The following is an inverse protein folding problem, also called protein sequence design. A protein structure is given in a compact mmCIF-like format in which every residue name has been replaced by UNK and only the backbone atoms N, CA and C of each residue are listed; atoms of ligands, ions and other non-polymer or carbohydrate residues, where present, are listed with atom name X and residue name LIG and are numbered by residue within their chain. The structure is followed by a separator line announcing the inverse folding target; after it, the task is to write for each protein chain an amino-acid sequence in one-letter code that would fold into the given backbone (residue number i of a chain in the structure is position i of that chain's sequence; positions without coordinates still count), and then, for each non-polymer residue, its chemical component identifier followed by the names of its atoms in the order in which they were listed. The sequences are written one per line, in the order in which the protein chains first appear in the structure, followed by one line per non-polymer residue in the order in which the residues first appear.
data_IF_680274573003
#
_entry.id   IF_680274573003
#
_cell.length_a   1.000
_cell.length_b   1.000
_cell.length_c   1.000
_cell.angle_alpha   90.00
_cell.angle_beta   90.00
_cell.angle_gamma   90.00
#
_symmetry.space_group_name_H-M   'P 1'
#
loop_
_entity.id
_entity.type
_entity.pdbx_description
1 polymer ?
#
# COMPACT_ATOMS: atom_id res chain seq x y z
N UNK A 1 19.15 -47.69 -6.94
CA UNK A 1 17.70 -46.55 -6.71
C UNK A 1 17.54 -46.77 -5.20
N UNK A 2 17.09 -47.98 -4.61
CA UNK A 2 15.96 -48.16 -3.44
C UNK A 2 17.23 -48.02 -2.39
N UNK A 3 18.23 -48.53 -2.43
CA UNK A 3 19.09 -48.30 -1.20
C UNK A 3 20.03 -46.95 -0.93
N UNK A 4 19.90 -45.90 -2.33
CA UNK A 4 20.80 -44.81 -2.33
C UNK A 4 19.91 -43.98 -1.79
N UNK A 5 18.03 -44.21 -2.23
CA UNK A 5 17.15 -43.60 -1.86
C UNK A 5 17.10 -43.36 -0.09
N UNK A 6 17.46 -44.48 0.63
CA UNK A 6 17.25 -45.05 1.98
C UNK A 6 18.15 -44.18 2.30
N UNK A 7 19.31 -43.96 2.23
CA UNK A 7 20.64 -43.35 2.08
C UNK A 7 20.29 -41.95 2.32
N UNK A 8 19.94 -40.98 0.99
CA UNK A 8 19.32 -39.78 1.44
C UNK A 8 18.40 -39.31 2.12
N UNK A 9 17.20 -40.86 2.62
CA UNK A 9 16.34 -40.40 3.58
C UNK A 9 16.94 -40.02 5.13
N UNK A 10 17.62 -41.61 5.38
CA UNK A 10 18.63 -41.39 6.77
C UNK A 10 19.17 -39.96 6.89
N UNK A 11 20.05 -39.66 6.34
CA UNK A 11 20.80 -38.40 6.32
C UNK A 11 19.63 -37.11 6.27
N UNK A 12 18.84 -36.82 4.99
CA UNK A 12 18.25 -35.68 5.20
C UNK A 12 17.48 -35.76 6.94
N UNK A 13 17.12 -37.14 7.74
CA UNK A 13 16.26 -37.55 8.59
C UNK A 13 17.13 -36.65 9.41
N UNK A 14 18.71 -37.03 9.62
CA UNK A 14 19.96 -36.77 10.55
C UNK A 14 20.01 -35.49 10.50
N UNK A 15 20.25 -34.29 9.31
CA UNK A 15 20.82 -33.34 8.62
C UNK A 15 19.49 -32.24 9.63
N UNK A 16 17.87 -32.45 9.61
CA UNK A 16 16.85 -32.25 9.97
C UNK A 16 16.50 -32.15 11.82
N UNK A 17 16.88 -33.37 12.44
CA UNK A 17 17.28 -33.45 13.58
C UNK A 17 18.54 -32.30 14.14
N UNK A 18 19.24 -32.45 13.46
CA UNK A 18 20.69 -31.74 14.37
C UNK A 18 20.36 -30.28 13.92
N UNK A 19 19.84 -29.62 12.81
CA UNK A 19 19.60 -28.48 12.50
C UNK A 19 18.47 -28.49 13.83
N UNK A 20 17.83 -28.79 13.82
CA UNK A 20 16.44 -28.02 15.09
C UNK A 20 17.12 -28.10 16.01
N UNK A 21 18.06 -28.99 16.23
CA UNK A 21 19.08 -29.63 17.73
C UNK A 21 19.46 -28.22 17.82
N UNK A 22 20.40 -27.19 17.15
CA UNK A 22 21.29 -26.39 17.01
C UNK A 22 20.80 -25.14 17.23
N UNK A 23 19.27 -25.06 16.88
CA UNK A 23 18.51 -24.17 16.76
C UNK A 23 18.30 -23.00 15.59
N UNK A 24 18.75 -24.03 14.41
CA UNK A 24 18.49 -23.33 13.08
C UNK A 24 17.11 -22.98 13.06
N UNK A 25 16.50 -21.76 12.11
CA UNK A 25 14.98 -21.35 11.86
C UNK A 25 14.71 -22.96 10.99
N UNK A 26 13.59 -23.06 11.01
CA UNK A 26 12.79 -24.30 10.66
C UNK A 26 12.94 -23.80 9.09
N UNK A 27 12.61 -23.11 8.65
CA UNK A 27 12.99 -22.93 7.01
C UNK A 27 14.10 -23.44 6.69
N UNK A 28 15.50 -22.92 7.36
CA UNK A 28 17.03 -23.24 7.02
C UNK A 28 16.47 -24.95 6.93
N UNK A 29 16.29 -25.83 8.33
CA UNK A 29 16.23 -26.65 8.38
C UNK A 29 15.69 -27.75 6.66
N UNK A 30 14.92 -27.37 6.15
CA UNK A 30 14.07 -27.41 5.17
C UNK A 30 14.71 -27.54 4.08
N UNK A 31 15.62 -26.35 4.01
CA UNK A 31 16.41 -25.65 3.09
C UNK A 31 17.32 -26.77 2.70
N UNK A 32 18.08 -27.29 3.85
CA UNK A 32 19.19 -28.48 4.04
C UNK A 32 18.75 -29.61 3.71
N UNK A 33 17.66 -29.76 4.17
CA UNK A 33 17.03 -30.80 3.55
C UNK A 33 16.87 -31.65 1.98
N UNK A 34 16.59 -29.94 1.16
CA UNK A 34 16.22 -29.67 -0.35
C UNK A 34 17.71 -30.55 -0.66
N UNK A 35 18.85 -29.63 -0.15
CA UNK A 35 20.21 -30.25 -0.59
C UNK A 35 20.78 -31.85 -0.73
N UNK A 36 20.32 -32.14 -0.09
CA UNK A 36 20.47 -33.80 0.41
C UNK A 36 19.96 -34.82 -0.16
N UNK A 37 18.37 -34.14 -1.30
CA UNK A 37 17.90 -34.83 -1.85
C UNK A 37 18.30 -34.00 -3.32
N UNK A 38 18.90 -32.80 -3.74
CA UNK A 38 19.13 -32.64 -4.84
C UNK A 38 20.89 -33.50 -5.42
N UNK A 39 21.68 -33.50 -3.84
CA UNK A 39 22.78 -34.31 -4.62
C UNK A 39 22.74 -35.76 -4.75
N UNK A 40 21.55 -36.08 -3.99
CA UNK A 40 21.04 -37.64 -4.47
C UNK A 40 20.53 -37.57 -5.40
N UNK A 41 19.82 -36.83 -6.20
CA UNK A 41 19.38 -36.90 -7.72
C UNK A 41 21.18 -36.63 -8.49
N UNK A 42 22.07 -35.98 -8.17
CA UNK A 42 22.81 -35.96 -9.13
C UNK A 42 23.60 -37.28 -8.99
N UNK A 43 23.73 -37.62 -7.80
CA UNK A 43 24.13 -39.54 -7.74
C UNK A 43 23.41 -40.14 -8.75
N UNK A 44 21.82 -40.39 -8.87
CA UNK A 44 21.35 -40.92 -9.76
C UNK A 44 21.35 -40.87 -11.24
N UNK A 45 21.88 -39.38 -11.29
CA UNK A 45 22.29 -38.43 -12.95
C UNK A 45 23.59 -39.22 -13.32
N UNK A 46 24.53 -39.14 -12.11
CA UNK A 46 25.59 -40.37 -12.32
C UNK A 46 25.88 -41.78 -12.74
N UNK A 47 24.74 -42.23 -11.88
CA UNK A 47 24.98 -43.73 -12.18
C UNK A 47 23.57 -43.93 -13.57
N UNK A 48 22.88 -43.28 -14.06
CA UNK A 48 22.39 -43.32 -15.02
C UNK A 48 22.93 -43.98 -15.94
N UNK A 49 22.58 -44.79 -17.21
CA UNK A 49 23.35 -45.43 -18.09
C UNK A 49 23.37 -44.23 -19.19
N UNK A 50 24.93 -44.14 -19.93
CA UNK A 50 24.64 -43.09 -20.90
C UNK A 50 23.90 -43.00 -21.54
N UNK A 51 23.10 -42.09 -22.06
CA UNK A 51 22.50 -41.58 -23.69
C UNK A 51 23.26 -41.47 -24.67
N UNK A 52 22.44 -42.52 -25.94
CA UNK A 52 22.93 -42.10 -26.93
C UNK A 52 23.06 -40.77 -27.10
N UNK A 53 23.77 -40.12 -27.68
CA UNK A 53 24.08 -38.60 -27.92
C UNK A 53 22.89 -38.49 -29.36
N UNK A 54 22.87 -37.21 -28.90
CA UNK A 54 21.36 -36.72 -29.91
C UNK A 54 21.84 -36.83 -31.26
N UNK A 55 21.27 -36.59 -32.44
CA UNK A 55 21.92 -36.31 -33.30
C UNK A 55 22.42 -35.35 -33.95
N UNK A 56 22.15 -34.10 -33.01
CA UNK A 56 22.24 -32.72 -33.18
C UNK A 56 22.68 -31.84 -31.65
N UNK A 57 23.88 -33.08 -30.64
CA UNK A 57 23.95 -32.51 -29.44
C UNK A 57 24.48 -30.98 -29.37
N UNK A 58 24.88 -30.35 -30.40
CA UNK A 58 24.57 -28.77 -30.21
C UNK A 58 23.11 -28.30 -29.81
N UNK A 59 22.46 -28.62 -30.94
CA UNK A 59 21.36 -28.14 -30.74
C UNK A 59 20.67 -27.96 -29.52
N UNK A 60 20.82 -29.71 -29.13
CA UNK A 60 19.81 -30.32 -27.54
C UNK A 60 20.24 -29.19 -26.83
N UNK A 61 21.86 -28.62 -26.32
CA UNK A 61 22.40 -27.53 -25.33
C UNK A 61 21.70 -26.32 -25.45
N UNK A 62 21.80 -25.90 -26.47
CA UNK A 62 21.36 -24.72 -26.70
C UNK A 62 19.77 -24.05 -26.43
N UNK A 63 18.77 -25.78 -27.09
CA UNK A 63 17.71 -25.39 -26.77
C UNK A 63 17.08 -25.73 -25.00
N UNK A 64 17.87 -26.79 -24.77
CA UNK A 64 18.08 -26.68 -23.18
C UNK A 64 18.65 -25.09 -22.07
N UNK A 65 19.46 -25.21 -22.73
CA UNK A 65 19.87 -23.18 -21.98
C UNK A 65 18.89 -22.38 -21.90
N UNK A 66 17.82 -22.02 -23.40
CA UNK A 66 17.20 -21.43 -23.62
C UNK A 66 16.15 -21.19 -23.03
N UNK A 67 15.18 -22.95 -22.72
CA UNK A 67 14.09 -23.08 -22.16
C UNK A 67 14.34 -22.70 -20.29
N UNK A 68 15.86 -23.08 -20.07
CA UNK A 68 16.32 -23.41 -18.17
C UNK A 68 15.86 -21.52 -18.46
N UNK A 69 17.36 -20.93 -18.97
CA UNK A 69 16.89 -19.51 -18.71
C UNK A 69 15.56 -18.66 -18.86
N UNK A 70 14.50 -19.48 -19.99
CA UNK A 70 13.72 -18.75 -20.04
C UNK A 70 12.45 -19.13 -19.00
N UNK A 71 12.35 -20.06 -18.24
CA UNK A 71 11.89 -20.42 -17.23
C UNK A 71 12.13 -19.72 -15.90
N UNK A 72 14.00 -19.21 -15.66
CA UNK A 72 13.87 -18.06 -14.61
C UNK A 72 14.05 -16.67 -14.62
N UNK A 73 13.84 -16.72 -16.16
CA UNK A 73 13.62 -14.99 -16.34
C UNK A 73 11.65 -14.91 -16.21
N UNK A 74 10.70 -15.89 -16.56
CA UNK A 74 9.45 -15.61 -16.60
C UNK A 74 9.13 -16.05 -15.02
N UNK A 75 9.54 -16.69 -14.43
CA UNK A 75 9.45 -16.75 -12.75
C UNK A 75 10.06 -15.62 -12.52
N UNK A 76 11.32 -15.04 -12.61
CA UNK A 76 11.88 -13.67 -11.99
C UNK A 76 10.89 -12.47 -12.00
N UNK A 77 10.28 -12.31 -13.66
CA UNK A 77 9.04 -11.62 -13.83
C UNK A 77 7.81 -11.77 -13.17
N UNK A 78 7.82 -12.24 -12.13
CA UNK A 78 5.99 -13.01 -11.45
C UNK A 78 6.04 -12.48 -10.36
N UNK A 79 7.91 -12.41 -10.00
CA UNK A 79 8.01 -11.87 -8.23
C UNK A 79 8.46 -10.30 -8.08
N UNK A 80 7.83 -10.18 -6.91
CA UNK A 80 8.13 -8.40 -6.77
C UNK A 80 9.68 -8.22 -6.90
N UNK A 81 9.91 -7.22 -7.91
CA UNK A 81 11.11 -6.70 -7.57
C UNK A 81 11.37 -5.65 -6.91
N UNK A 82 12.91 -6.17 -6.43
CA UNK A 82 13.71 -4.99 -6.05
C UNK A 82 13.77 -3.46 -7.00
N UNK A 83 13.28 -2.82 -6.39
CA UNK A 83 14.02 -1.28 -7.07
C UNK A 83 14.83 -0.38 -6.35
N UNK A 84 16.01 -0.32 -6.34
CA UNK A 84 16.79 0.70 -5.60
C UNK A 84 16.25 1.44 -5.02
N UNK A 85 15.78 2.59 -6.23
CA UNK A 85 15.25 3.84 -6.38
C UNK A 85 14.10 3.78 -5.21
N UNK A 86 13.16 3.05 -5.02
CA UNK A 86 12.40 2.64 -4.57
C UNK A 86 12.69 2.79 -2.80
N UNK A 87 13.47 2.08 -2.56
CA UNK A 87 14.64 2.05 -1.45
C UNK A 87 15.01 3.14 -0.47
N UNK A 88 15.88 3.44 -1.73
CA UNK A 88 16.29 4.86 -1.12
C UNK A 88 15.08 5.91 -1.14
N UNK A 89 14.66 6.30 -1.47
CA UNK A 89 13.21 6.95 -1.21
C UNK A 89 12.43 6.63 0.04
N UNK A 90 12.00 5.27 0.51
CA UNK A 90 12.12 4.98 1.73
C UNK A 90 13.13 5.22 2.59
N UNK A 91 14.57 4.86 2.81
CA UNK A 91 15.41 5.10 3.84
C UNK A 91 15.74 6.74 4.31
N UNK A 92 15.28 7.47 2.87
CA UNK A 92 15.56 9.16 2.99
C UNK A 92 13.68 9.70 3.90
N UNK A 93 12.65 9.28 3.25
CA UNK A 93 11.55 9.40 4.70
C UNK A 93 11.72 9.04 5.62
N UNK A 94 12.69 7.88 5.63
CA UNK A 94 12.79 7.46 7.65
C UNK A 94 13.89 8.36 8.30
N UNK A 95 14.91 8.23 7.45
CA UNK A 95 15.63 9.76 7.70
C UNK A 95 15.14 10.84 8.41
N UNK A 96 14.13 11.52 7.94
CA UNK A 96 13.41 12.82 7.44
C UNK A 96 12.84 12.60 9.01
N UNK A 97 11.77 11.52 9.04
CA UNK A 97 11.20 11.06 10.59
C UNK A 97 11.86 11.17 11.36
N UNK A 98 13.21 10.69 11.53
CA UNK A 98 14.51 10.65 12.80
C UNK A 98 14.94 11.91 13.57
N UNK A 99 14.98 12.69 12.54
CA UNK A 99 15.44 14.28 12.14
C UNK A 99 14.57 15.10 12.90
N UNK A 100 12.69 15.04 12.24
CA UNK A 100 11.62 15.75 12.72
C UNK A 100 11.69 15.40 13.94
N UNK A 101 11.37 14.19 14.78
CA UNK A 101 11.67 13.94 16.00
C UNK A 101 12.31 14.19 17.11
N UNK A 102 13.90 14.33 16.14
CA UNK A 102 14.45 15.14 17.54
C UNK A 102 14.42 16.60 17.33
N UNK A 103 13.61 17.08 16.27
CA UNK A 103 13.68 18.54 15.90
C UNK A 103 12.17 18.92 17.28
N UNK A 104 11.59 17.73 17.08
CA UNK A 104 10.50 18.41 17.99
C UNK A 104 10.89 18.21 19.80
N UNK A 105 11.94 17.23 20.04
CA UNK A 105 12.01 17.04 21.36
C UNK A 105 12.63 18.18 21.60
N UNK A 106 13.93 18.67 20.62
CA UNK A 106 14.33 19.93 20.98
C UNK A 106 13.50 21.43 21.37
N UNK A 107 12.40 21.47 20.89
CA UNK A 107 11.40 22.32 20.93
C UNK A 107 10.87 22.72 22.13
N UNK A 108 10.12 21.05 22.14
CA UNK A 108 9.98 20.76 23.32
C UNK A 108 10.49 21.32 24.89
N UNK A 109 11.73 20.42 24.90
CA UNK A 109 12.54 20.93 25.83
C UNK A 109 13.13 22.76 25.60
N UNK A 110 13.34 23.45 24.67
CA UNK A 110 13.51 24.27 24.84
C UNK A 110 12.35 25.40 25.23
N UNK A 111 10.61 24.81 25.08
CA UNK A 111 9.40 25.75 25.74
C UNK A 111 9.53 25.70 26.86
N UNK A 112 9.62 24.04 27.61
CA UNK A 112 9.82 24.06 29.25
C UNK A 112 10.81 24.92 29.90
N UNK A 113 12.14 24.73 29.12
CA UNK A 113 13.56 25.54 29.47
C UNK A 113 12.77 27.46 29.90
N UNK A 114 12.21 27.93 29.03
CA UNK A 114 10.99 29.21 28.57
C UNK A 114 10.26 29.14 29.75
N UNK A 115 9.13 28.53 29.84
CA UNK A 115 8.54 28.74 30.50
C UNK A 115 8.79 28.66 32.37
N UNK A 116 9.98 27.24 32.15
CA UNK A 116 10.53 27.35 33.69
C UNK A 116 11.48 28.79 33.71
N UNK A 117 11.85 29.43 32.60
CA UNK A 117 12.46 30.86 33.12
C UNK A 117 11.73 32.15 33.34
N UNK A 118 10.16 31.77 33.34
CA UNK A 118 9.05 32.19 33.43
C UNK A 118 8.76 33.46 32.14
N UNK A 119 9.43 33.16 30.68
CA UNK A 119 9.06 33.86 30.06
C UNK A 119 7.69 32.92 29.16
N UNK A 120 6.59 33.71 29.34
CA UNK A 120 5.45 32.88 28.89
C UNK A 120 5.61 33.87 27.22
N UNK A 121 6.33 32.82 26.44
CA UNK A 121 6.44 32.74 25.12
C UNK A 121 4.71 32.93 24.71
N UNK A 122 3.92 33.72 23.87
CA UNK A 122 2.70 33.28 23.11
C UNK A 122 3.20 32.30 22.31
N UNK A 123 2.81 31.67 22.22
CA UNK A 123 2.96 30.24 20.83
C UNK A 123 3.13 30.74 20.23
N UNK A 124 4.87 30.63 19.31
CA UNK A 124 5.07 31.27 18.00
C UNK A 124 3.63 30.43 17.13
N UNK A 125 3.10 31.44 16.77
CA UNK A 125 2.22 30.57 15.52
C UNK A 125 3.08 30.27 14.80
N UNK A 126 3.07 29.05 13.97
CA UNK A 126 3.29 28.37 13.15
C UNK A 126 3.06 29.78 11.85
N UNK A 127 3.99 30.35 11.20
CA UNK A 127 3.85 31.35 9.32
C UNK A 127 2.77 30.55 8.69
N UNK A 128 1.72 30.40 9.41
CA UNK A 128 0.35 30.40 8.40
C UNK A 128 0.28 31.66 8.01
N UNK A 129 0.25 31.83 6.52
CA UNK A 129 0.00 32.39 5.52
C UNK A 129 -1.41 32.01 5.81
N UNK A 130 -2.23 33.34 6.00
CA UNK A 130 -3.34 33.71 6.82
C UNK A 130 -4.22 33.25 6.04
N UNK A 131 -5.05 32.58 6.69
CA UNK A 131 -6.66 32.13 6.59
C UNK A 131 -6.86 31.86 7.93
N UNK A 132 -7.95 32.21 8.62
CA UNK A 132 -8.80 32.52 9.88
C UNK A 132 -9.46 31.35 9.88
N UNK A 133 -8.95 30.03 10.85
CA UNK A 133 -10.13 29.24 11.25
C UNK A 133 -10.96 29.85 12.35
N UNK A 134 -12.33 29.45 11.98
CA UNK A 134 -13.27 29.45 12.34
C UNK A 134 -13.39 28.18 12.99
N UNK A 135 -13.70 28.12 14.38
CA UNK A 135 -13.67 26.69 15.11
C UNK A 135 -14.76 25.74 14.53
N UNK A 136 -14.08 25.01 13.57
CA UNK A 136 -15.50 23.80 12.96
C UNK A 136 -15.29 22.42 13.79
N UNK A 137 -16.25 21.73 13.98
CA UNK A 137 -16.39 20.34 14.63
C UNK A 137 -15.46 19.51 14.01
N UNK A 138 -15.44 18.01 14.66
CA UNK A 138 -13.89 17.48 14.26
C UNK A 138 -14.29 16.73 12.24
N UNK A 139 -13.17 17.73 11.54
CA UNK A 139 -12.95 17.46 10.80
C UNK A 139 -12.44 16.23 9.93
N UNK A 140 -13.23 15.66 9.54
CA UNK A 140 -12.74 14.44 8.91
C UNK A 140 -11.22 14.70 8.17
N UNK A 141 -10.17 14.15 8.31
CA UNK A 141 -9.06 14.33 8.02
C UNK A 141 -8.86 14.37 6.56
N UNK A 142 -8.07 15.09 6.65
CA UNK A 142 -7.59 14.92 5.01
C UNK A 142 -6.83 14.15 4.35
N UNK A 143 -7.41 14.46 2.90
CA UNK A 143 -7.10 13.35 1.73
C UNK A 143 -5.69 13.49 2.15
N UNK A 144 -4.64 14.21 1.57
CA UNK A 144 -3.54 14.47 1.87
C UNK A 144 -2.82 13.93 3.05
N UNK A 145 -3.44 13.57 4.59
CA UNK A 145 -2.97 13.71 5.87
C UNK A 145 -3.17 11.79 5.43
N UNK A 146 -4.15 11.52 5.05
CA UNK A 146 -4.67 9.99 4.92
C UNK A 146 -3.39 9.19 3.86
N UNK A 147 -3.53 10.09 2.78
CA UNK A 147 -2.61 9.37 1.94
C UNK A 147 -0.85 9.47 2.58
N UNK A 148 -0.34 10.38 3.54
CA UNK A 148 0.66 10.55 4.17
C UNK A 148 0.62 9.17 4.94
N UNK A 149 -0.41 9.43 5.84
CA UNK A 149 -0.58 8.02 6.71
C UNK A 149 -0.46 6.21 5.88
N UNK A 150 -0.99 6.14 4.42
CA UNK A 150 -1.06 5.52 4.27
C UNK A 150 0.77 5.22 3.51
N UNK A 151 1.22 5.70 3.42
CA UNK A 151 3.09 5.57 3.21
C UNK A 151 3.68 5.84 4.42
N UNK A 152 3.63 5.76 5.45
CA UNK A 152 3.74 5.70 6.94
C UNK A 152 3.51 4.06 7.15
N UNK A 153 2.27 3.80 7.09
CA UNK A 153 1.73 2.09 6.88
C UNK A 153 2.49 1.49 6.14
N UNK A 154 3.20 1.80 5.06
CA UNK A 154 3.99 0.60 4.34
C UNK A 154 6.03 1.11 4.91
N UNK A 155 6.14 2.21 5.02
CA UNK A 155 7.56 2.37 5.81
C UNK A 155 7.71 1.87 6.85
N UNK A 156 6.80 1.64 7.33
CA UNK A 156 7.17 1.46 9.15
C UNK A 156 6.82 -0.20 9.14
N UNK A 157 5.96 -0.58 7.58
CA UNK A 157 6.05 -2.53 7.20
C UNK A 157 4.78 -2.60 8.29
N UNK A 158 3.62 -2.00 8.25
CA UNK A 158 2.77 -2.69 9.07
C UNK A 158 2.10 -3.66 8.82
N UNK A 159 1.91 -3.52 7.34
CA UNK A 159 1.36 -4.76 6.38
C UNK A 159 2.09 -6.05 6.90
N UNK A 160 3.24 -6.53 7.78
CA UNK A 160 3.73 -7.76 7.76
C UNK A 160 2.93 -8.20 9.09
N UNK A 161 2.34 -7.52 9.23
CA UNK A 161 1.34 -8.62 10.40
C UNK A 161 -0.40 -7.79 10.18
N UNK A 162 -0.51 -7.06 10.09
CA UNK A 162 -2.18 -6.09 10.19
C UNK A 162 -2.00 -6.52 8.08
N UNK A 163 -3.72 -6.76 8.08
CA UNK A 163 -4.71 -6.64 6.66
C UNK A 163 -4.88 -5.75 6.96
N UNK A 164 -5.24 -5.15 5.55
CA UNK A 164 -6.16 -4.17 5.02
C UNK A 164 -6.15 -4.73 3.50
N UNK A 165 -7.72 -4.70 3.05
CA UNK A 165 -8.35 -5.16 1.86
C UNK A 165 -7.75 -6.95 1.41
N UNK A 166 -7.19 -7.11 2.90
CA UNK A 166 -6.92 -8.55 2.72
C UNK A 166 -5.53 -9.27 2.42
N UNK A 167 -4.69 -8.08 1.99
CA UNK A 167 -3.14 -8.24 1.30
C UNK A 167 -2.48 -7.88 2.90
N UNK A 168 -1.52 -8.51 2.63
CA UNK A 168 -0.66 -8.52 4.11
C UNK A 168 -1.26 -9.33 4.88
N UNK A 169 -0.41 -9.14 5.89
CA UNK A 169 -0.40 -9.69 7.17
C UNK A 169 -0.23 -11.58 6.90
N UNK A 170 0.58 -12.09 8.15
CA UNK A 170 0.51 -13.96 8.43
C UNK A 170 -0.56 -13.95 9.03
N UNK A 171 -0.55 -15.24 8.47
CA UNK A 171 -2.15 -15.71 9.05
C UNK A 171 -2.08 -15.76 10.62
N UNK A 172 -3.24 -14.68 11.75
CA UNK A 172 -3.32 -14.84 12.98
C UNK A 172 -2.24 -14.06 13.53
N UNK A 173 -1.24 -12.90 12.96
CA UNK A 173 0.08 -12.38 13.61
C UNK A 173 -0.70 -11.28 13.81
N UNK A 174 -1.36 -10.62 13.19
CA UNK A 174 -1.95 -9.35 13.58
C UNK A 174 -3.76 -9.50 13.45
N UNK A 175 -4.47 -8.38 13.93
CA UNK A 175 -5.98 -7.88 13.38
C UNK A 175 -6.01 -7.30 12.04
N UNK A 176 -7.08 -7.70 11.48
CA UNK A 176 -7.63 -6.98 10.38
C UNK A 176 -8.19 -5.33 10.40
N UNK A 177 -7.02 -4.57 9.57
CA UNK A 177 -7.63 -2.95 10.30
C UNK A 177 -8.88 -2.15 9.40
N UNK A 178 -9.39 -3.29 8.52
CA UNK A 178 -10.23 -2.43 7.59
C UNK A 178 -11.52 -1.81 8.47
N UNK A 179 -11.49 -2.24 9.26
CA UNK A 179 -13.26 -1.05 10.49
C UNK A 179 -12.35 -0.55 11.10
N UNK A 180 -10.98 -0.27 11.57
CA UNK A 180 -10.71 0.38 12.88
C UNK A 180 -11.10 1.28 13.09
N UNK A 181 -11.55 2.48 12.28
CA UNK A 181 -12.07 3.87 12.40
C UNK A 181 -13.30 3.52 12.78
N UNK A 182 -14.14 2.08 12.42
CA UNK A 182 -15.63 1.94 12.41
C UNK A 182 -15.71 1.62 14.60
N UNK A 183 -14.65 0.97 14.71
CA UNK A 183 -14.68 0.22 15.75
C UNK A 183 -14.06 1.58 17.33
N UNK A 184 -12.82 2.11 16.62
CA UNK A 184 -12.26 2.39 17.76
C UNK A 184 -12.10 4.03 17.73
N UNK A 185 -11.70 4.80 18.70
CA UNK A 185 -11.73 6.41 18.70
C UNK A 185 -10.04 6.64 18.04
N UNK A 186 -10.02 7.64 17.72
CA UNK A 186 -8.66 7.84 16.75
C UNK A 186 -7.59 8.06 18.24
N UNK A 187 -8.17 8.78 19.03
CA UNK A 187 -6.81 9.08 20.44
C UNK A 187 -7.13 7.05 21.07
N UNK A 188 -7.50 6.40 20.81
CA UNK A 188 -7.58 4.73 21.14
C UNK A 188 -6.49 4.37 19.68
N UNK A 189 -6.30 4.43 19.19
CA UNK A 189 -5.61 4.01 18.28
C UNK A 189 -4.50 4.47 18.20
N UNK A 190 -4.28 6.07 18.51
CA UNK A 190 -2.85 6.62 18.60
C UNK A 190 -2.11 6.02 19.69
N UNK A 191 -3.15 6.09 20.95
CA UNK A 191 -2.31 5.14 22.38
C UNK A 191 -1.71 4.19 21.80
N UNK A 192 -2.55 3.11 20.97
CA UNK A 192 -2.21 2.16 20.83
C UNK A 192 -1.19 1.80 19.82
N UNK A 193 -0.69 2.66 18.92
CA UNK A 193 0.69 2.66 18.41
C UNK A 193 1.66 2.64 19.15
N UNK A 194 1.39 3.50 20.13
CA UNK A 194 2.29 4.27 20.77
C UNK A 194 2.41 3.15 22.21
N UNK A 195 1.77 3.08 22.44
CA UNK A 195 1.88 2.20 23.46
C UNK A 195 0.93 0.53 23.37
N UNK A 196 2.05 -0.52 22.60
CA UNK A 196 1.14 -1.94 22.40
C UNK A 196 -0.16 -2.35 23.27
N UNK A 197 0.35 -1.93 24.79
CA UNK A 197 -0.20 -2.65 25.83
C UNK A 197 -1.20 -1.97 26.39
N UNK A 198 -1.65 -0.80 25.90
CA UNK A 198 -2.92 -0.12 26.38
C UNK A 198 -4.71 -1.10 26.15
N UNK A 199 -4.45 -1.90 25.23
CA UNK A 199 -5.85 -2.85 24.99
C UNK A 199 -5.51 -4.25 24.33
N UNK A 200 -6.15 -5.61 24.55
CA UNK A 200 -5.89 -6.45 23.43
C UNK A 200 -6.98 -6.31 22.68
N UNK A 201 -6.89 -7.10 21.54
CA UNK A 201 -8.05 -7.38 20.17
C UNK A 201 -8.06 -8.68 20.88
N UNK A 202 -9.42 -8.60 20.56
CA UNK A 202 -10.13 -9.83 20.80
C UNK A 202 -9.95 -10.94 20.36
N UNK A 203 -9.49 -12.17 20.87
CA UNK A 203 -9.04 -13.31 19.88
C UNK A 203 -7.07 -13.60 19.36
N UNK A 204 -6.75 -11.96 19.91
CA UNK A 204 -4.81 -12.31 19.97
C UNK A 204 -4.67 -11.98 21.30
N UNK A 205 -5.01 -12.92 22.66
CA UNK A 205 -4.57 -12.74 23.67
C UNK A 205 -3.17 -13.45 23.76
N UNK A 206 -2.83 -14.33 23.12
CA UNK A 206 -1.57 -15.18 22.75
C UNK A 206 -0.29 -14.54 21.78
N UNK A 207 -0.96 -13.52 21.17
CA UNK A 207 0.22 -12.93 20.12
C UNK A 207 -0.06 -11.50 21.16
N UNK A 208 -0.66 -10.83 21.93
CA UNK A 208 -0.44 -9.34 22.98
C UNK A 208 0.67 -10.29 23.66
N UNK A 209 0.32 -11.10 24.66
CA UNK A 209 1.24 -11.94 25.43
C UNK A 209 2.86 -12.24 25.55
N UNK A 210 2.94 -12.27 23.94
CA UNK A 210 4.60 -12.08 23.12
C UNK A 210 4.68 -11.07 22.71
N UNK A 211 4.48 -9.80 23.42
CA UNK A 211 4.31 -8.57 22.45
C UNK A 211 5.08 -8.52 20.85
N UNK A 212 4.10 -8.85 20.50
CA UNK A 212 3.98 -9.34 19.03
C UNK A 212 4.15 -7.97 18.01
N UNK A 213 3.87 -6.96 18.97
CA UNK A 213 3.20 -5.63 17.92
C UNK A 213 4.93 -4.89 18.87
N UNK A 214 5.59 -4.12 18.25
CA UNK A 214 7.13 -3.86 18.93
C UNK A 214 5.95 -2.21 19.80
N UNK A 215 6.85 -2.45 20.53
CA UNK A 215 7.06 -1.21 21.63
C UNK A 215 7.52 0.05 21.66
N UNK A 216 8.79 -0.11 20.07
CA UNK A 216 9.67 1.01 19.99
C UNK A 216 8.90 1.95 19.08
N UNK A 217 7.41 2.60 18.43
CA UNK A 217 7.28 3.22 17.62
C UNK A 217 7.01 4.64 18.20
N UNK A 218 6.85 4.88 19.98
CA UNK A 218 6.88 5.92 20.19
C UNK A 218 8.35 6.56 20.85
N UNK A 219 9.37 5.24 20.15
CA UNK A 219 10.57 5.83 19.96
C UNK A 219 11.50 6.54 18.49
N UNK A 220 10.64 5.97 17.57
CA UNK A 220 10.63 5.85 16.33
C UNK A 220 10.21 6.91 15.32
N UNK A 221 8.85 7.02 15.58
CA UNK A 221 7.63 7.68 14.75
C UNK A 221 7.89 9.36 15.73
N UNK A 222 8.30 10.35 14.41
CA UNK A 222 7.79 11.57 14.50
C UNK A 222 5.74 11.47 14.65
N UNK A 223 6.09 13.10 15.65
CA UNK A 223 4.28 13.11 16.34
C UNK A 223 3.67 13.21 15.21
N UNK A 224 4.39 13.60 13.67
CA UNK A 224 3.06 14.40 12.54
C UNK A 224 2.90 12.97 11.62
N UNK A 225 3.74 12.21 11.92
CA UNK A 225 3.94 10.53 10.78
C UNK A 225 2.82 9.88 11.68
N UNK A 226 2.73 9.81 13.65
CA UNK A 226 1.41 9.52 13.99
C UNK A 226 0.26 9.40 13.89
N UNK A 227 0.66 11.21 13.84
CA UNK A 227 -1.19 11.68 13.40
C UNK A 227 -1.50 11.13 12.43
N UNK A 228 -0.66 11.09 10.82
CA UNK A 228 -0.63 10.47 9.47
C UNK A 228 -1.32 9.56 9.20
N UNK A 229 -0.71 8.37 10.10
CA UNK A 229 -0.93 7.26 10.30
C UNK A 229 -2.45 6.55 11.11
N UNK A 230 -2.73 7.48 11.93
CA UNK A 230 -4.10 7.66 12.60
C UNK A 230 -5.18 8.05 11.73
N UNK A 231 -5.09 9.08 11.24
CA UNK A 231 -5.90 9.56 9.98
C UNK A 231 -6.21 8.37 9.56
N UNK A 232 -5.16 7.71 8.24
CA UNK A 232 -5.74 6.67 7.50
C UNK A 232 -6.44 5.88 8.25
N UNK A 233 -5.75 5.01 9.44
CA UNK A 233 -6.61 4.20 10.01
C UNK A 233 -7.43 4.55 10.24
N UNK A 234 -7.93 5.51 10.87
CA UNK A 234 -9.67 6.07 10.95
C UNK A 234 -10.64 6.14 9.63
N UNK A 235 -9.62 6.33 8.43
CA UNK A 235 -10.64 6.19 7.32
C UNK A 235 -11.09 4.69 6.71
N UNK A 236 -10.64 3.70 7.59
CA UNK A 236 -10.68 2.22 7.50
C UNK A 236 -12.08 2.35 8.05
N UNK A 237 -13.00 1.68 7.34
CA UNK A 237 -14.76 1.79 7.94
C UNK A 237 -15.70 0.77 7.48
N UNK A 238 -15.04 -0.15 6.65
CA UNK A 238 -15.36 -1.71 6.55
C UNK A 238 -15.98 -2.44 7.66
N UNK A 239 -17.25 -1.64 7.42
CA UNK A 239 -18.41 -2.48 8.61
C UNK A 239 -18.07 -4.32 8.13
N UNK A 240 -17.92 -4.79 6.86
CA UNK A 240 -18.48 -6.26 6.35
C UNK A 240 -17.05 -7.04 6.73
N UNK A 241 -15.77 -6.32 7.59
CA UNK A 241 -14.78 -6.96 8.15
C UNK A 241 -14.69 -7.55 9.40
N UNK A 242 -15.27 -8.19 10.23
CA UNK A 242 -15.42 -8.24 11.94
C UNK A 242 -13.90 -7.78 11.99
N UNK A 243 -14.23 -6.44 12.59
CA UNK A 243 -12.70 -5.82 13.22
C UNK A 243 -12.39 -6.19 14.75
N UNK A 244 -11.77 -6.97 15.25
CA UNK A 244 -11.94 -7.28 16.89
C UNK A 244 -11.84 -5.78 17.88
N UNK A 245 -12.65 -6.35 18.74
CA UNK A 245 -12.91 -5.17 19.83
C UNK A 245 -11.90 -5.18 21.06
N UNK A 246 -11.87 -3.74 21.25
CA UNK A 246 -11.00 -3.61 22.68
C UNK A 246 -11.37 -4.32 23.42
N UNK A 247 -10.10 -5.45 24.17
CA UNK A 247 -10.73 -5.46 25.88
C UNK A 247 -9.52 -5.19 26.93
N UNK A 248 -9.52 -4.85 28.05
CA UNK A 248 -8.71 -4.36 28.96
C UNK A 248 -7.98 -5.59 29.17
N UNK A 249 -6.38 -5.42 29.57
CA UNK A 249 -5.84 -6.28 29.41
C UNK A 249 -5.34 -6.88 30.97
N UNK A 250 -6.35 -6.41 31.98
CA UNK A 250 -5.99 -6.67 33.58
C UNK A 250 -7.67 -7.20 33.65
N UNK A 251 -8.45 -6.76 33.03
CA UNK A 251 -9.84 -7.52 33.65
C UNK A 251 -10.22 -8.52 32.08
N UNK A 252 -9.81 -8.24 31.02
CA UNK A 252 -10.20 -9.05 29.55
C UNK A 252 -12.14 -8.42 29.36
N UNK A 253 -12.25 -7.43 29.86
CA UNK A 253 -13.62 -6.91 29.46
C UNK A 253 -13.61 -6.19 28.09
N UNK A 254 -14.64 -5.75 27.53
CA UNK A 254 -14.41 -5.00 26.20
C UNK A 254 -14.43 -3.53 26.64
N UNK A 255 -13.50 -2.76 26.61
CA UNK A 255 -13.46 -1.51 26.82
C UNK A 255 -14.76 -0.62 26.52
N UNK A 256 -15.37 0.65 26.90
CA UNK A 256 -16.09 1.34 26.46
C UNK A 256 -15.53 2.30 25.95
N UNK A 257 -15.47 2.45 24.62
CA UNK A 257 -15.06 3.37 23.28
C UNK A 257 -16.35 3.96 23.11
N UNK A 258 -16.24 5.37 23.63
CA UNK A 258 -16.67 5.93 22.53
C UNK A 258 -16.51 6.52 21.55
N UNK A 259 -16.64 5.72 20.96
CA UNK A 259 -16.76 5.44 19.37
C UNK A 259 -17.47 6.48 19.01
N UNK A 260 -17.18 7.77 18.10
CA UNK A 260 -17.79 9.02 17.32
C UNK A 260 -19.15 8.57 17.12
N UNK A 261 -20.29 8.55 17.33
CA UNK A 261 -21.51 7.69 17.44
C UNK A 261 -21.84 7.46 15.76
N UNK A 262 -21.06 6.28 15.07
CA UNK A 262 -21.38 5.91 13.61
C UNK A 262 -22.93 6.10 13.71
N UNK A 263 -23.48 6.91 12.70
CA UNK A 263 -24.76 6.83 12.37
C UNK A 263 -24.89 5.32 11.75
N UNK A 264 -25.97 4.98 12.64
CA UNK A 264 -27.13 3.88 12.35
C UNK A 264 -27.42 3.17 10.97
N UNK A 265 -26.66 1.64 10.76
CA UNK A 265 -26.82 1.29 9.38
C UNK A 265 -28.28 1.84 8.60
N UNK A 266 -28.37 2.40 7.93
CA UNK A 266 -29.93 2.92 7.43
C UNK A 266 -29.69 1.45 6.71
N UNK A 267 -30.94 0.91 7.57
CA UNK A 267 -31.50 -0.60 7.11
C UNK A 267 -31.90 -0.54 5.47
N UNK A 268 -31.27 -2.06 4.51
CA UNK A 268 -31.84 -2.08 3.45
C UNK A 268 -32.86 -1.66 3.18
N UNK A 269 -32.83 -0.43 2.64
CA UNK A 269 -34.36 0.28 1.65
C UNK A 269 -33.27 1.16 0.71
N UNK A 270 -33.70 0.71 -0.27
CA UNK A 270 -33.38 1.15 -1.45
C UNK A 270 -33.50 2.58 -1.97
N UNK A 271 -33.09 3.93 -1.37
CA UNK A 271 -33.20 5.41 -2.03
C UNK A 271 -31.60 5.65 -1.82
N UNK A 272 -31.79 6.10 -3.46
CA UNK A 272 -30.45 7.06 -3.67
C UNK A 272 -29.67 7.90 -2.73
N UNK A 273 -28.41 7.92 -2.71
CA UNK A 273 -27.83 9.10 -1.92
C UNK A 273 -28.91 10.67 -2.44
N UNK A 274 -29.14 11.34 -1.96
CA UNK A 274 -29.29 12.80 -2.10
C UNK A 274 -28.62 13.67 -3.04
N UNK A 275 -28.50 13.85 -4.13
CA UNK A 275 -27.85 14.71 -5.20
C UNK A 275 -26.72 15.19 -4.61
N UNK A 276 -25.00 15.21 -4.69
CA UNK A 276 -24.36 15.85 -5.40
C UNK A 276 -24.81 16.11 -6.50
N UNK A 277 -24.13 17.28 -7.51
CA UNK A 277 -24.89 17.88 -8.76
C UNK A 277 -24.51 17.02 -9.51
N UNK A 278 -25.45 16.19 -10.51
CA UNK A 278 -25.32 14.63 -10.88
C UNK A 278 -24.17 15.40 -12.33
N UNK A 279 -22.82 14.59 -11.77
CA UNK A 279 -21.43 15.08 -12.20
C UNK A 279 -21.86 14.52 -14.09
N UNK A 280 -22.53 15.01 -15.26
CA UNK A 280 -22.87 14.15 -16.36
C UNK A 280 -21.46 13.75 -17.04
N UNK A 281 -21.72 13.39 -18.06
CA UNK A 281 -20.49 12.11 -18.53
C UNK A 281 -20.36 12.49 -19.91
N UNK A 282 -20.91 14.16 -20.30
CA UNK A 282 -21.06 15.18 -21.90
C UNK A 282 -19.79 16.19 -21.67
N UNK A 283 -19.59 16.54 -20.39
CA UNK A 283 -18.47 17.67 -20.16
C UNK A 283 -18.41 17.64 -18.87
N UNK A 284 -16.65 18.16 -18.57
CA UNK A 284 -15.64 18.40 -17.59
C UNK A 284 -16.88 19.48 -16.57
N UNK A 285 -17.02 19.28 -15.25
CA UNK A 285 -17.14 20.70 -14.55
C UNK A 285 -17.00 21.47 -14.53
N UNK A 286 -17.34 22.71 -13.99
CA UNK A 286 -16.84 24.18 -14.38
C UNK A 286 -15.90 24.11 -13.48
N UNK A 287 -14.77 24.44 -13.64
CA UNK A 287 -13.51 24.90 -13.37
C UNK A 287 -12.64 23.57 -12.56
N UNK A 288 -12.79 22.18 -12.82
CA UNK A 288 -12.14 21.02 -13.06
C UNK A 288 -10.99 21.01 -13.52
N UNK A 289 -11.10 21.32 -14.78
CA UNK A 289 -9.53 21.43 -15.44
C UNK A 289 -8.43 21.97 -14.65
N UNK A 290 -8.64 23.15 -14.10
CA UNK A 290 -7.35 23.91 -13.63
C UNK A 290 -7.47 23.68 -12.08
N UNK A 291 -8.19 22.87 -11.53
CA UNK A 291 -8.86 22.09 -9.95
C UNK A 291 -7.24 21.90 -9.60
N UNK A 292 -6.55 22.24 -8.71
CA UNK A 292 -5.23 21.73 -8.29
C UNK A 292 -5.71 20.19 -7.30
N UNK A 293 -7.29 20.36 -6.66
CA UNK A 293 -7.44 18.98 -6.09
C UNK A 293 -7.87 17.88 -6.83
N UNK A 294 -8.54 18.76 -7.79
CA UNK A 294 -9.26 17.31 -9.04
C UNK A 294 -8.07 16.90 -9.57
N UNK A 295 -7.07 17.64 -10.14
CA UNK A 295 -5.41 17.35 -10.55
C UNK A 295 -4.85 16.05 -9.61
N UNK A 296 -4.80 16.34 -8.74
CA UNK A 296 -4.12 15.50 -7.52
C UNK A 296 -5.09 14.23 -7.27
N UNK A 297 -6.27 14.52 -6.81
CA UNK A 297 -7.10 13.38 -6.96
C UNK A 297 -7.03 12.54 -8.56
N UNK A 298 -7.00 13.23 -9.59
CA UNK A 298 -6.84 12.33 -11.16
C UNK A 298 -5.45 11.50 -10.79
N UNK A 299 -4.93 12.23 -10.32
CA UNK A 299 -2.95 11.71 -10.44
C UNK A 299 -3.16 10.43 -9.63
N UNK A 300 -3.74 10.27 -8.63
CA UNK A 300 -3.98 9.11 -7.51
C UNK A 300 -4.51 7.83 -8.15
N UNK A 301 -5.92 8.30 -8.89
CA UNK A 301 -6.65 6.82 -9.91
C UNK A 301 -5.41 6.52 -11.15
N UNK A 302 -4.88 7.63 -11.57
CA UNK A 302 -3.85 7.52 -13.16
C UNK A 302 -2.74 6.52 -12.68
N UNK A 303 -2.05 6.67 -11.40
CA UNK A 303 -0.90 6.07 -10.75
C UNK A 303 -0.89 4.74 -10.36
N UNK A 304 -2.51 4.48 -9.97
CA UNK A 304 -3.32 3.02 -9.39
C UNK A 304 -2.83 3.44 -7.92
N UNK A 305 -2.67 4.65 -7.14
CA UNK A 305 -2.62 4.69 -5.94
C UNK A 305 -4.12 4.62 -4.82
N UNK A 306 -5.19 5.39 -6.07
CA UNK A 306 -6.44 5.58 -5.13
C UNK A 306 -7.13 3.48 -5.66
N UNK A 307 -6.89 2.95 -6.75
CA UNK A 307 -7.18 1.94 -6.92
C UNK A 307 -6.54 1.08 -7.28
N UNK A 308 -5.89 0.18 -6.87
CA UNK A 308 -4.73 -0.86 -7.05
C UNK A 308 -5.22 -1.65 -8.38
N UNK A 309 -6.25 -1.72 -8.96
CA UNK A 309 -6.96 -2.57 -10.49
C UNK A 309 -6.94 -2.09 -11.15
N UNK A 310 -6.82 -0.34 -11.53
CA UNK A 310 -6.77 0.87 -11.98
C UNK A 310 -5.70 1.50 -11.85
N UNK A 311 -4.76 0.90 -13.11
CA UNK A 311 -3.30 2.07 -13.36
C UNK A 311 -3.33 1.96 -14.90
N UNK A 312 -3.33 3.50 -15.60
CA UNK A 312 -3.29 4.11 -16.11
C UNK A 312 -1.49 4.74 -16.73
N UNK A 313 -0.85 4.74 -15.65
CA UNK A 313 0.16 4.98 -15.66
C UNK A 313 1.24 3.91 -16.44
N UNK A 314 0.97 2.55 -15.99
CA UNK A 314 1.12 1.21 -16.66
C UNK A 314 1.51 0.68 -18.31
N UNK A 315 0.11 1.47 -19.01
CA UNK A 315 0.45 1.62 -20.11
C UNK A 315 0.88 3.34 -20.73
N UNK A 316 0.00 4.58 -20.50
CA UNK A 316 0.40 5.77 -21.02
C UNK A 316 1.57 6.63 -20.35
N UNK A 317 2.18 5.85 -19.42
CA UNK A 317 3.20 6.27 -18.37
C UNK A 317 3.23 7.22 -17.61
N UNK A 318 3.80 7.18 -16.64
CA UNK A 318 3.92 8.41 -15.33
C UNK A 318 4.15 10.23 -15.94
N UNK A 319 4.63 10.13 -16.92
CA UNK A 319 5.16 11.25 -17.50
C UNK A 319 4.58 11.51 -19.06
N UNK A 320 3.11 10.96 -18.77
CA UNK A 320 2.25 11.20 -20.07
C UNK A 320 2.79 10.24 -21.35
N UNK A 321 4.19 9.87 -21.24
CA UNK A 321 4.89 9.41 -21.87
C UNK A 321 4.30 7.74 -22.50
N UNK A 322 3.77 7.14 -23.61
CA UNK A 322 3.34 5.91 -23.41
C UNK A 322 4.60 4.66 -23.62
N UNK A 323 3.79 3.72 -22.45
CA UNK A 323 4.80 2.84 -22.15
C UNK A 323 5.08 1.63 -22.87
N UNK A 324 3.30 1.83 -23.60
CA UNK A 324 2.60 0.77 -24.48
C UNK A 324 2.65 0.84 -25.66
N UNK A 325 2.94 0.44 -26.73
CA UNK A 325 3.17 0.66 -28.40
C UNK A 325 1.26 0.76 -28.65
N UNK A 326 1.16 1.61 -28.91
CA UNK A 326 -0.19 1.99 -29.70
C UNK A 326 -1.12 2.88 -28.74
N UNK A 327 -0.12 2.55 -27.01
CA UNK A 327 -1.62 4.10 -26.30
C UNK A 327 -0.94 5.48 -26.51
N UNK A 328 -1.69 6.04 -26.53
CA UNK A 328 -2.30 7.56 -26.67
C UNK A 328 -0.97 8.36 -25.78
N UNK A 329 -0.43 9.04 -26.75
CA UNK A 329 0.99 9.95 -25.81
C UNK A 329 -0.07 11.37 -25.61
N UNK A 330 -0.26 11.46 -24.50
CA UNK A 330 -0.74 12.55 -23.56
C UNK A 330 -0.01 13.99 -23.52
N UNK A 331 1.43 13.63 -23.99
CA UNK A 331 1.70 14.86 -24.52
C UNK A 331 1.80 15.65 -25.45
N UNK A 332 1.08 14.99 -26.58
CA UNK A 332 0.81 15.39 -27.78
C UNK A 332 -0.02 16.35 -27.56
N UNK A 333 0.05 17.87 -27.98
CA UNK A 333 -1.18 19.01 -27.90
C UNK A 333 -2.25 19.33 -28.88
N UNK A 334 -1.61 18.20 -30.30
CA UNK A 334 -2.57 18.06 -31.02
C UNK A 334 -3.58 16.70 -31.06
N UNK A 335 -3.03 15.98 -30.13
CA UNK A 335 -4.32 14.70 -29.92
C UNK A 335 -4.79 14.81 -28.66
N UNK A 336 -4.60 16.06 -28.04
CA UNK A 336 -5.48 16.52 -26.79
C UNK A 336 -6.43 17.43 -27.27
N UNK A 337 -5.93 18.52 -28.02
CA UNK A 337 -6.73 19.31 -28.93
C UNK A 337 -8.05 18.81 -28.98
N UNK A 338 -7.56 17.63 -30.00
CA UNK A 338 -8.65 17.07 -31.11
C UNK A 338 -9.49 15.97 -30.08
N UNK A 339 -9.57 15.65 -28.90
CA UNK A 339 -10.34 14.67 -28.22
C UNK A 339 -11.40 16.07 -27.54
N UNK A 340 -12.44 15.29 -27.94
CA UNK A 340 -13.71 16.42 -27.20
C UNK A 340 -13.96 15.35 -25.79
N UNK A 341 -14.75 16.32 -24.72
CA UNK A 341 -15.03 15.81 -23.18
C UNK A 341 -15.28 14.78 -23.06
N UNK A 342 -16.26 14.69 -24.07
CA UNK A 342 -17.83 13.44 -24.01
C UNK A 342 -16.97 11.99 -24.85
N UNK A 343 -15.72 11.93 -25.73
CA UNK A 343 -15.20 11.35 -26.51
C UNK A 343 -14.06 10.98 -25.45
N UNK A 344 -13.20 11.63 -24.58
CA UNK A 344 -12.42 11.30 -23.95
C UNK A 344 -12.53 10.22 -22.89
N UNK A 345 -14.19 11.11 -22.17
CA UNK A 345 -14.93 10.47 -21.33
C UNK A 345 -15.32 8.94 -21.34
N UNK A 346 -15.77 8.72 -23.06
CA UNK A 346 -16.18 7.33 -23.39
C UNK A 346 -15.00 6.80 -23.49
N UNK A 347 -13.83 7.13 -24.32
CA UNK A 347 -12.71 6.10 -23.76
C UNK A 347 -12.30 5.76 -22.82
N UNK A 348 -12.52 6.47 -21.56
CA UNK A 348 -12.01 6.37 -20.65
C UNK A 348 -12.79 5.26 -19.77
N UNK A 349 -14.50 5.68 -20.17
CA UNK A 349 -16.07 4.74 -19.10
C UNK A 349 -15.40 3.53 -20.02
N UNK A 350 -15.63 3.46 -21.10
CA UNK A 350 -15.88 2.26 -22.08
C UNK A 350 -14.69 1.61 -22.49
N UNK A 351 -13.31 1.81 -22.10
CA UNK A 351 -12.50 1.81 -23.28
C UNK A 351 -12.35 1.80 -24.54
N UNK A 352 -11.22 1.09 -25.21
CA UNK A 352 -11.02 1.10 -26.99
C UNK A 352 -11.29 -0.16 -26.84
N UNK A 353 -12.32 -0.32 -27.89
CA UNK A 353 -12.45 -2.00 -28.88
C UNK A 353 -11.10 -2.04 -29.86
N UNK A 354 -10.96 -3.68 -29.58
CA UNK A 354 -9.73 -3.90 -30.62
C UNK A 354 -8.13 -3.84 -29.71
N UNK A 355 -8.13 -3.40 -28.74
CA UNK A 355 -7.11 -3.01 -27.39
C UNK A 355 -6.84 -3.43 -26.74
N UNK A 356 -5.65 -3.59 -25.92
CA UNK A 356 -5.46 -3.49 -24.27
C UNK A 356 -6.37 -2.52 -23.19
N UNK A 357 -6.63 -1.31 -23.88
CA UNK A 357 -7.68 -0.54 -22.86
C UNK A 357 -8.53 -0.82 -22.39
N UNK A 358 -9.06 -1.29 -21.82
CA UNK A 358 -10.20 -1.92 -21.10
C UNK A 358 -11.33 -1.10 -20.63
N UNK A 359 -12.30 -1.10 -20.30
CA UNK A 359 -13.46 -0.21 -19.69
C UNK A 359 -13.35 0.14 -18.16
N UNK A 360 -13.10 1.49 -17.95
CA UNK A 360 -13.01 1.45 -16.30
C UNK A 360 -14.34 2.01 -15.83
N UNK A 361 -15.48 1.98 -16.34
CA UNK A 361 -16.74 2.59 -16.09
C UNK A 361 -17.24 1.82 -14.71
N UNK A 362 -17.24 0.38 -14.88
CA UNK A 362 -17.37 -0.31 -13.93
C UNK A 362 -16.76 -0.13 -12.34
N UNK A 363 -15.24 0.20 -12.09
CA UNK A 363 -14.43 0.44 -11.18
C UNK A 363 -14.00 1.86 -10.59
N UNK A 364 -14.43 2.91 -11.48
CA UNK A 364 -14.50 4.04 -11.44
C UNK A 364 -15.67 5.03 -11.58
N UNK A 365 -15.75 5.78 -10.65
CA UNK A 365 -17.34 6.82 -10.69
C UNK A 365 -16.70 8.04 -11.92
N UNK A 366 -17.72 8.11 -12.53
CA UNK A 366 -18.19 9.58 -13.21
C UNK A 366 -17.25 10.71 -12.55
N UNK A 367 -17.29 10.64 -11.55
CA UNK A 367 -16.17 11.51 -10.95
C UNK A 367 -14.95 11.56 -10.74
N UNK A 368 -14.56 10.16 -10.64
CA UNK A 368 -13.08 9.94 -11.16
C UNK A 368 -12.75 9.72 -12.44
N UNK A 369 -13.21 9.43 -12.94
CA UNK A 369 -12.94 9.52 -14.50
C UNK A 369 -12.28 10.75 -15.18
N UNK A 370 -13.43 11.59 -14.63
CA UNK A 370 -13.32 13.03 -15.11
C UNK A 370 -11.95 13.30 -14.63
N UNK A 371 -11.77 13.40 -12.94
CA UNK A 371 -10.20 13.54 -12.14
C UNK A 371 -9.48 12.96 -12.77
N UNK A 372 -9.22 11.97 -13.42
CA UNK A 372 -8.40 11.39 -14.77
C UNK A 372 -7.75 11.96 -15.97
N UNK A 373 -8.87 12.54 -16.28
CA UNK A 373 -9.06 13.26 -17.63
C UNK A 373 -8.70 14.45 -17.46
N UNK A 374 -9.34 15.09 -16.37
CA UNK A 374 -8.36 16.51 -15.38
C UNK A 374 -6.92 16.42 -15.37
N UNK A 375 -5.74 15.13 -14.83
CA UNK A 375 -4.89 14.75 -14.35
C UNK A 375 -4.58 14.61 -16.17
N UNK A 376 -4.32 14.10 -17.24
CA UNK A 376 -4.32 13.76 -18.17
C UNK A 376 -3.88 14.81 -18.94
N UNK A 377 -4.74 15.85 -19.09
CA UNK A 377 -4.63 17.33 -19.50
C UNK A 377 -3.56 17.65 -19.74
N UNK A 378 -3.13 18.10 -18.40
CA UNK A 378 -1.10 18.45 -17.80
C UNK A 378 -0.52 18.09 -18.14
N UNK A 379 -0.39 16.74 -19.12
CA UNK A 379 0.89 16.49 -19.74
C UNK A 379 0.89 16.79 -20.70
N UNK A 380 0.29 17.85 -21.84
CA UNK A 380 0.53 18.29 -22.80
C UNK A 380 1.19 19.22 -22.68
N UNK A 381 0.65 20.44 -21.43
CA UNK A 381 1.65 21.53 -20.88
C UNK A 381 2.63 21.42 -19.76
N UNK A 382 3.98 20.64 -19.60
CA UNK A 382 4.39 19.89 -19.25
C UNK A 382 3.89 19.72 -17.81
N UNK A 383 2.80 19.78 -17.36
CA UNK A 383 2.18 19.85 -16.01
C UNK A 383 2.03 20.77 -15.46
N UNK A 384 1.38 21.55 -16.42
CA UNK A 384 0.54 23.07 -16.05
C UNK A 384 -1.03 22.83 -15.57
N UNK A 385 -1.81 23.27 -15.44
CA UNK A 385 -3.50 22.95 -15.53
C UNK A 385 -3.84 24.58 -16.29
N UNK A 386 -4.37 23.75 -17.76
CA UNK A 386 -4.89 24.41 -18.32
C UNK A 386 -6.22 24.06 -18.85
N UNK A 387 -7.48 24.88 -18.88
CA UNK A 387 -8.83 24.82 -19.32
C UNK A 387 -8.67 23.66 -21.08
N UNK A 388 -8.75 23.02 -21.53
CA UNK A 388 -9.54 21.92 -22.81
C UNK A 388 -10.64 22.94 -23.30
N UNK A 389 -10.84 22.98 -24.28
CA UNK A 389 -11.01 24.09 -25.37
C UNK A 389 -11.94 23.08 -26.23
N UNK A 390 -12.29 21.99 -26.18
CA UNK A 390 -13.16 20.91 -27.06
C UNK A 390 -14.21 20.38 -25.81
N UNK A 391 -15.36 20.57 -25.44
CA UNK A 391 -16.19 20.05 -25.02
C UNK A 391 -17.10 19.06 -25.64
#
# INVERSE_FOLDING_TARGET
MLKSFFIALVVASAVFLITNFIGFPVIFSWVFVGFVFIGWLFLLLLDARPMAMPGRPLLSIVIFFLLASSVLFLIGNFVPQYDPREEIAKVKRLQSNFVKKELAAQQEALQAEMEAAGMQVAAAQPITTTEEATAAAPQAPSPELIAAGETVYNDFECYNCHKIGGKGGVKRRGPALDNVGGVLSADLVREKILDPTVFIAEGFEREYDKGVMPDTYSVQMAPDSVDALVAYLMSLQDSSVETPRPLDPDTGEPLQVQVAEAAPPAGAAEEAPAAAPEIGTEHMPEGWWTDPEIIAKGKEVYEGVANPEVNCSACHGRDGKPVLTGAADFRDPELVAGLSDTEWFNKVANGVPDTPMTAWGEKLTVEQIWQVIAYQNTFHTGGKPEVHQNP
#
